data_IF_760221606638
#
_entry.id   IF_760221606638
#
_cell.length_a   1.000
_cell.length_b   1.000
_cell.length_c   1.000
_cell.angle_alpha   90.00
_cell.angle_beta   90.00
_cell.angle_gamma   90.00
#
_symmetry.space_group_name_H-M   'P 1'
#
loop_
_entity.id
_entity.type
_entity.pdbx_description
1 polymer ?
#
# COMPACT_ATOMS: atom_id res chain seq x y z
N UNK A 1 -18.52 -9.75 3.14
CA UNK A 1 -17.98 -10.68 4.17
C UNK A 1 -16.08 -10.44 4.15
N UNK A 2 -15.57 -10.23 5.31
CA UNK A 2 -13.96 -10.03 5.66
C UNK A 2 -13.15 -11.13 6.84
N UNK A 3 -12.24 -11.70 6.17
CA UNK A 3 -11.32 -12.55 7.34
C UNK A 3 -10.19 -11.97 7.50
N UNK A 4 -9.30 -12.07 8.70
CA UNK A 4 -8.03 -11.57 8.86
C UNK A 4 -7.46 -12.82 8.48
N UNK A 5 -6.06 -12.56 7.77
CA UNK A 5 -5.29 -13.65 7.64
C UNK A 5 -3.93 -13.22 8.09
N UNK A 6 -2.91 -14.03 8.53
CA UNK A 6 -1.80 -14.16 8.70
C UNK A 6 -0.41 -14.72 8.10
N UNK A 7 0.53 -13.96 7.10
CA UNK A 7 1.13 -14.50 5.75
C UNK A 7 2.69 -14.54 7.15
N UNK A 8 3.10 -15.79 6.56
CA UNK A 8 4.76 -15.91 6.62
C UNK A 8 5.33 -15.13 6.06
N UNK A 9 6.45 -14.73 5.60
CA UNK A 9 7.72 -14.58 4.89
C UNK A 9 7.62 -15.49 3.46
N UNK A 10 7.13 -16.78 3.29
CA UNK A 10 6.83 -17.57 2.26
C UNK A 10 6.09 -17.36 1.60
N UNK A 11 4.65 -16.60 2.37
CA UNK A 11 3.21 -16.31 1.63
C UNK A 11 2.59 -17.63 2.00
N UNK A 12 3.28 -18.46 3.15
CA UNK A 12 2.01 -19.24 3.44
C UNK A 12 1.12 -18.78 4.74
N UNK A 13 -0.50 -19.15 4.84
CA UNK A 13 -0.40 -18.54 6.28
C UNK A 13 -0.23 -19.03 7.16
N UNK A 14 0.15 -18.31 8.26
CA UNK A 14 0.11 -19.06 9.70
C UNK A 14 -0.88 -18.82 10.81
N UNK A 15 -0.99 -19.44 11.96
CA UNK A 15 -1.66 -19.23 12.99
C UNK A 15 -1.11 -17.84 13.90
N UNK A 16 -1.87 -17.10 14.63
CA UNK A 16 -1.82 -15.83 15.06
C UNK A 16 -0.46 -16.73 16.69
N UNK A 17 -0.73 -17.62 16.94
CA UNK A 17 -0.10 -18.21 17.88
C UNK A 17 1.82 -18.61 17.56
N UNK A 18 2.04 -18.71 16.25
CA UNK A 18 3.14 -18.84 15.71
C UNK A 18 3.86 -17.58 14.78
N UNK A 19 3.09 -16.57 15.17
CA UNK A 19 3.77 -15.13 15.09
C UNK A 19 4.48 -14.67 15.64
N UNK A 20 4.41 -15.06 17.44
CA UNK A 20 5.03 -14.82 18.73
C UNK A 20 5.90 -15.61 18.67
N UNK A 21 6.10 -16.41 17.38
CA UNK A 21 7.40 -17.32 17.82
C UNK A 21 8.86 -16.53 17.97
N UNK A 22 9.86 -16.83 18.52
CA UNK A 22 11.04 -16.18 18.39
C UNK A 22 11.95 -16.98 17.13
N UNK A 23 11.87 -17.73 16.81
CA UNK A 23 12.48 -18.76 15.97
C UNK A 23 11.31 -18.44 14.33
N UNK A 24 10.63 -17.71 14.38
CA UNK A 24 9.86 -17.69 12.83
C UNK A 24 10.21 -15.82 12.40
N UNK A 25 10.33 -15.87 10.85
CA UNK A 25 10.74 -14.58 9.95
C UNK A 25 9.51 -13.59 10.53
N UNK A 26 9.46 -12.13 9.96
CA UNK A 26 8.23 -11.46 9.88
C UNK A 26 7.51 -11.94 9.53
N UNK A 27 5.77 -11.63 10.05
CA UNK A 27 4.32 -11.80 9.45
C UNK A 27 3.69 -10.44 8.83
N UNK A 28 3.31 -10.79 7.35
CA UNK A 28 2.01 -9.74 7.51
C UNK A 28 0.68 -10.30 7.62
N UNK A 29 -0.03 -8.85 8.40
CA UNK A 29 -1.30 -9.38 8.48
C UNK A 29 -2.09 -8.91 6.95
N UNK A 30 -3.36 -9.81 6.84
CA UNK A 30 -4.04 -9.26 5.29
C UNK A 30 -5.01 -9.45 5.07
N UNK A 31 -6.64 -8.49 5.06
CA UNK A 31 -7.74 -8.72 5.74
C UNK A 31 -8.22 -9.05 3.92
N UNK A 32 -8.63 -10.32 3.47
CA UNK A 32 -9.59 -10.81 3.00
C UNK A 32 -10.91 -10.23 2.61
N UNK A 33 -11.95 -9.80 1.36
CA UNK A 33 -12.75 -9.36 1.55
C UNK A 33 -13.45 -10.38 -0.06
N UNK A 34 -14.80 -10.44 0.25
CA UNK A 34 -15.79 -11.53 -0.53
C UNK A 34 -17.07 -11.12 -0.43
N UNK A 35 -17.76 -11.15 -1.67
CA UNK A 35 -19.02 -10.83 -1.68
C UNK A 35 -20.03 -12.42 -1.34
N UNK A 36 -19.40 -13.22 -0.70
CA UNK A 36 -19.81 -14.79 -0.67
C UNK A 36 -20.30 -15.50 -1.62
N UNK A 37 -20.15 -14.90 -3.06
CA UNK A 37 -20.43 -15.51 -4.26
C UNK A 37 -19.35 -16.16 -4.65
N UNK A 38 -19.22 -17.39 -5.08
CA UNK A 38 -18.52 -17.90 -6.06
C UNK A 38 -17.66 -17.03 -6.97
N UNK A 39 -16.88 -16.52 -7.49
CA UNK A 39 -16.70 -15.95 -8.76
C UNK A 39 -15.14 -16.41 -9.18
N UNK A 40 -14.87 -17.64 -9.77
CA UNK A 40 -13.39 -18.24 -9.57
C UNK A 40 -12.74 -17.56 -11.01
N UNK A 41 -13.36 -17.32 -12.18
CA UNK A 41 -12.77 -16.05 -13.17
C UNK A 41 -12.78 -14.40 -13.29
N UNK A 42 -13.19 -14.13 -11.58
CA UNK A 42 -13.12 -12.95 -11.61
C UNK A 42 -11.76 -12.49 -10.90
N UNK A 43 -11.63 -10.89 -10.46
CA UNK A 43 -10.59 -10.18 -10.45
C UNK A 43 -10.19 -10.38 -8.93
N UNK A 44 -9.22 -10.62 -8.64
CA UNK A 44 -8.55 -10.89 -7.47
C UNK A 44 -7.74 -9.17 -7.28
N UNK A 45 -8.27 -8.53 -6.37
CA UNK A 45 -8.00 -7.09 -6.00
C UNK A 45 -6.60 -7.11 -5.28
N UNK A 46 -5.70 -6.50 -5.42
CA UNK A 46 -4.63 -6.60 -3.83
C UNK A 46 -4.27 -4.72 -3.40
N UNK A 47 -4.07 -4.96 -2.71
CA UNK A 47 -4.44 -3.42 -1.73
C UNK A 47 -2.94 -3.38 -1.12
N UNK A 48 -2.17 -2.36 -1.52
CA UNK A 48 -0.96 -1.82 -0.26
C UNK A 48 -1.19 -0.32 -0.34
N UNK A 49 -0.90 0.06 1.09
CA UNK A 49 -1.44 1.27 1.95
C UNK A 49 -0.06 1.95 1.91
N UNK A 50 -0.47 3.33 2.29
CA UNK A 50 0.90 4.16 2.06
C UNK A 50 1.46 4.74 3.91
N UNK A 51 2.55 5.19 3.85
CA UNK A 51 3.48 5.43 5.19
C UNK A 51 2.36 6.28 6.04
N UNK A 52 1.57 5.83 7.10
CA UNK A 52 1.30 6.42 8.65
C UNK A 52 -0.44 5.88 8.33
N UNK A 53 -0.54 4.53 7.36
CA UNK A 53 -1.88 3.89 7.15
C UNK A 53 -1.62 2.43 7.76
N UNK A 54 -3.06 2.06 6.95
CA UNK A 54 -3.23 0.36 7.54
C UNK A 54 -3.87 -0.40 6.14
N UNK A 55 -4.76 -1.27 6.41
CA UNK A 55 -4.98 -2.06 5.48
C UNK A 55 -6.50 -1.77 5.64
N UNK A 56 -7.21 -1.28 6.72
CA UNK A 56 -8.70 -0.93 6.49
C UNK A 56 -8.76 0.31 6.02
N UNK A 57 -7.57 0.88 5.54
CA UNK A 57 -8.19 2.48 5.27
C UNK A 57 -8.38 2.27 3.85
N UNK A 58 -8.27 0.83 2.93
CA UNK A 58 -8.89 0.59 1.71
C UNK A 58 -10.78 0.24 1.42
N UNK A 59 -11.01 -0.21 2.95
CA UNK A 59 -12.67 -0.19 3.16
C UNK A 59 -13.38 0.74 2.32
N UNK A 60 -13.54 1.66 2.47
CA UNK A 60 -14.68 2.24 1.70
C UNK A 60 -14.36 2.47 -0.50
N UNK A 61 -12.85 2.10 -0.27
CA UNK A 61 -12.82 1.61 -1.98
C UNK A 61 -13.20 0.53 -2.56
N UNK A 62 -12.94 -0.32 -1.74
CA UNK A 62 -12.97 -1.80 -1.42
C UNK A 62 -14.45 -2.11 -1.72
N UNK A 63 -15.61 -1.93 -0.96
CA UNK A 63 -17.10 -1.46 -0.68
C UNK A 63 -17.29 -0.83 -2.03
N UNK A 64 -16.89 0.02 -2.57
CA UNK A 64 -17.19 1.36 -3.71
C UNK A 64 -16.84 0.26 -4.78
N UNK A 65 -15.80 -0.35 -4.84
CA UNK A 65 -15.65 -1.59 -6.08
C UNK A 65 -16.44 -2.41 -6.16
N UNK A 66 -16.55 -3.27 -4.94
CA UNK A 66 -17.56 -4.17 -5.36
C UNK A 66 -19.04 -3.32 -5.49
N UNK A 67 -19.46 -2.78 -5.28
CA UNK A 67 -20.82 -2.21 -5.72
C UNK A 67 -20.77 -2.09 -6.98
N UNK A 68 -19.51 -0.92 -7.53
CA UNK A 68 -19.74 -0.76 -9.17
C UNK A 68 -19.45 -2.28 -9.87
N UNK A 69 -18.57 -2.47 -9.83
CA UNK A 69 -17.96 -3.75 -10.45
C UNK A 69 -19.10 -5.06 -10.56
N UNK A 70 -19.97 -5.84 -9.52
CA UNK A 70 -20.24 -6.95 -9.48
C UNK A 70 -21.86 -5.91 -9.77
N UNK A 71 -22.32 -5.11 -9.73
CA UNK A 71 -23.52 -4.17 -10.48
C UNK A 71 -23.33 -4.12 -12.14
N UNK A 72 -22.58 -3.60 -12.20
CA UNK A 72 -22.32 -3.11 -13.74
C UNK A 72 -21.68 -4.48 -14.67
N UNK A 73 -21.23 -5.00 -14.38
CA UNK A 73 -20.12 -6.16 -15.36
C UNK A 73 -21.27 -6.98 -15.79
N UNK A 74 -21.36 -7.16 -17.38
CA UNK A 74 -21.74 -8.19 -18.08
C UNK A 74 -21.09 -9.35 -17.85
N UNK A 75 -19.74 -9.38 -17.80
CA UNK A 75 -18.88 -10.88 -17.52
C UNK A 75 -18.25 -11.03 -16.73
N UNK A 76 -18.34 -12.31 -15.92
CA UNK A 76 -18.00 -12.75 -14.90
C UNK A 76 -16.55 -12.43 -14.75
N UNK A 77 -15.92 -12.49 -15.58
CA UNK A 77 -14.51 -11.79 -15.52
C UNK A 77 -14.22 -10.31 -15.70
N UNK A 78 -15.03 -9.69 -15.31
CA UNK A 78 -14.72 -8.19 -14.91
C UNK A 78 -15.47 -7.60 -13.25
N UNK A 79 -16.20 -8.91 -12.88
CA UNK A 79 -16.68 -8.83 -11.77
C UNK A 79 -15.46 -9.24 -11.01
N UNK A 80 -15.51 -8.99 -9.31
CA UNK A 80 -14.58 -8.98 -8.41
C UNK A 80 -14.68 -10.89 -7.57
N UNK A 81 -13.82 -11.38 -8.01
CA UNK A 81 -13.94 -12.62 -7.12
C UNK A 81 -13.49 -12.67 -5.35
N UNK A 82 -12.69 -11.83 -5.10
CA UNK A 82 -12.07 -11.72 -3.85
C UNK A 82 -11.28 -10.40 -3.87
N UNK A 83 -10.73 -9.74 -2.44
CA UNK A 83 -9.64 -8.50 -2.23
C UNK A 83 -8.49 -8.40 -1.26
N UNK A 84 -7.77 -8.37 -1.50
CA UNK A 84 -6.95 -8.36 -0.20
C UNK A 84 -6.07 -7.17 0.30
N UNK A 85 -6.51 -6.76 1.37
CA UNK A 85 -5.53 -5.34 1.95
C UNK A 85 -4.24 -5.72 2.64
N UNK A 86 -2.98 -5.47 2.47
CA UNK A 86 -1.90 -5.80 2.70
C UNK A 86 -1.53 -4.96 4.13
N UNK A 87 -1.03 -4.73 5.46
CA UNK A 87 -0.32 -4.46 5.92
C UNK A 87 1.21 -3.88 6.04
N UNK A 88 1.98 -3.74 5.94
CA UNK A 88 3.46 -3.37 6.12
C UNK A 88 3.20 -4.20 7.36
N UNK A 89 4.74 -4.98 7.27
CA UNK A 89 5.23 -5.68 8.39
C UNK A 89 5.44 -4.93 9.76
N UNK A 90 5.86 -3.56 9.56
CA UNK A 90 6.04 -2.51 10.55
C UNK A 90 4.68 -1.92 11.18
N UNK A 91 3.38 -2.02 10.25
CA UNK A 91 2.45 -1.51 10.43
C UNK A 91 0.84 -2.10 11.13
N UNK A 92 -0.08 -1.63 11.05
CA UNK A 92 -1.38 -2.10 11.65
C UNK A 92 -1.29 -3.40 12.26
N UNK A 93 -1.91 -4.39 11.98
CA UNK A 93 -1.72 -5.93 12.93
C UNK A 93 -0.76 -6.62 12.54
N UNK A 94 0.16 -6.31 11.35
CA UNK A 94 1.70 -6.67 11.10
C UNK A 94 2.26 -6.23 12.38
N UNK A 95 2.31 -5.21 12.48
CA UNK A 95 3.12 -4.35 13.64
C UNK A 95 2.93 -4.77 15.05
N UNK A 96 1.06 -5.13 15.34
CA UNK A 96 1.16 -5.76 16.92
C UNK A 96 1.94 -7.36 17.20
N UNK A 97 1.91 -8.26 16.25
CA UNK A 97 2.37 -8.97 15.67
C UNK A 97 3.78 -9.71 15.80
N UNK A 98 4.61 -8.73 15.13
CA UNK A 98 6.00 -8.62 15.09
C UNK A 98 6.31 -7.20 16.62
N UNK A 99 5.94 -7.09 17.49
CA UNK A 99 6.12 -5.92 17.98
C UNK A 99 7.70 -6.48 18.34
N UNK A 100 8.21 -7.38 19.22
CA UNK A 100 9.10 -7.88 20.03
C UNK A 100 10.87 -8.04 18.76
N UNK A 101 10.29 -8.32 17.27
CA UNK A 101 11.05 -8.14 16.33
C UNK A 101 11.41 -6.67 15.79
N UNK A 102 10.44 -6.04 15.75
CA UNK A 102 10.65 -4.30 15.56
C UNK A 102 11.41 -3.74 16.46
N UNK A 103 11.52 -4.04 17.94
CA UNK A 103 12.26 -3.65 18.99
C UNK A 103 13.60 -4.01 18.89
N UNK A 104 13.86 -4.88 17.92
CA UNK A 104 15.38 -5.38 17.61
C UNK A 104 15.82 -4.74 16.55
N UNK A 105 14.85 -3.90 15.29
CA UNK A 105 15.19 -3.87 14.15
C UNK A 105 15.19 -1.86 14.27
N UNK A 106 15.61 -1.34 14.59
CA UNK A 106 15.53 0.03 14.33
C UNK A 106 15.67 0.64 13.34
N UNK A 107 15.94 0.01 12.27
CA UNK A 107 16.53 0.22 10.91
C UNK A 107 15.20 0.46 10.12
N UNK A 108 14.48 -0.08 10.70
CA UNK A 108 12.54 -0.56 9.90
C UNK A 108 12.73 -1.42 9.03
N UNK A 109 11.97 -1.27 8.13
CA UNK A 109 11.43 -2.45 6.86
C UNK A 109 11.18 -1.62 6.21
N UNK A 110 12.49 -2.37 5.42
CA UNK A 110 12.75 -1.45 3.61
C UNK A 110 10.82 -2.11 3.00
N UNK A 111 10.92 -0.86 1.70
CA UNK A 111 9.71 -1.39 0.51
C UNK A 111 9.93 -2.88 0.14
N UNK A 112 11.35 -3.15 -0.53
CA UNK A 112 11.86 -4.47 -0.71
C UNK A 112 11.37 -5.69 0.06
N UNK A 113 11.13 -5.83 0.98
CA UNK A 113 11.16 -6.45 2.41
C UNK A 113 9.44 -6.54 2.51
N UNK A 114 8.78 -5.79 2.06
CA UNK A 114 7.71 -5.63 1.89
C UNK A 114 6.80 -6.26 0.81
N UNK A 115 7.48 -6.02 -0.27
CA UNK A 115 7.17 -6.28 -2.15
C UNK A 115 7.40 -7.94 -1.80
N UNK A 116 8.73 -8.11 -1.21
CA UNK A 116 8.58 -9.77 -1.29
C UNK A 116 7.99 -10.68 -0.62
N UNK A 117 7.23 -9.85 0.37
CA UNK A 117 5.95 -10.75 1.49
C UNK A 117 5.09 -10.99 0.54
N UNK A 118 4.30 -9.68 -0.03
CA UNK A 118 3.32 -9.95 -1.01
C UNK A 118 3.49 -10.54 -2.11
N UNK A 119 4.88 -10.51 -2.82
CA UNK A 119 5.32 -11.28 -3.80
C UNK A 119 5.42 -13.04 -4.05
N UNK A 120 5.61 -12.99 -3.02
CA UNK A 120 5.37 -14.55 -2.37
C UNK A 120 4.17 -15.17 -1.75
N UNK A 121 3.25 -14.05 -1.54
CA UNK A 121 1.80 -14.81 -1.42
C UNK A 121 1.12 -15.29 -2.90
N UNK A 122 1.83 -13.72 -3.83
CA UNK A 122 0.98 -14.37 -5.36
C UNK A 122 1.48 -15.66 -5.80
N UNK A 123 3.01 -15.76 -5.36
CA UNK A 123 3.55 -16.99 -5.89
C UNK A 123 2.78 -18.04 -5.13
N UNK A 124 2.50 -17.95 -4.10
CA UNK A 124 1.61 -19.38 -3.17
C UNK A 124 0.56 -20.11 -3.78
N UNK A 125 0.34 -21.23 -3.94
CA UNK A 125 -0.62 -22.18 -4.06
C UNK A 125 -2.13 -21.51 -4.12
N UNK A 126 -2.37 -21.27 -3.24
CA UNK A 126 -3.48 -19.98 -3.01
C UNK A 126 -3.81 -19.39 -4.13
N UNK A 127 -3.06 -18.62 -4.59
CA UNK A 127 -3.05 -17.77 -5.24
C UNK A 127 -2.83 -18.25 -7.39
N UNK A 128 -2.74 -19.41 -6.88
CA UNK A 128 -2.78 -20.20 -9.00
C UNK A 128 -3.83 -19.93 -9.10
N UNK A 129 -3.94 -19.42 -10.68
CA UNK A 129 -4.83 -19.32 -11.60
C UNK A 129 -5.72 -18.32 -11.02
N UNK A 130 -5.31 -17.31 -10.14
CA UNK A 130 -6.22 -16.17 -10.01
C UNK A 130 -5.91 -15.08 -10.93
N UNK A 131 -6.52 -13.80 -11.29
CA UNK A 131 -6.68 -13.45 -12.30
C UNK A 131 -6.62 -11.50 -11.36
N UNK A 132 -4.40 -11.25 -10.97
CA UNK A 132 -4.53 -10.30 -9.55
C UNK A 132 -4.18 -9.10 -10.70
N UNK A 133 -4.84 -8.18 -9.96
CA UNK A 133 -4.88 -6.78 -10.16
C UNK A 133 -4.29 -5.89 -8.87
N UNK A 134 -2.88 -5.47 -8.60
CA UNK A 134 -2.27 -4.78 -7.70
C UNK A 134 -2.92 -3.24 -7.64
N UNK A 135 -2.82 -3.14 -6.69
CA UNK A 135 -3.32 -1.46 -6.69
C UNK A 135 -2.79 -0.65 -5.44
N UNK A 136 -1.94 0.19 -5.38
CA UNK A 136 -1.21 1.01 -4.42
C UNK A 136 -1.25 2.10 -4.05
N UNK A 137 -1.07 3.06 -3.04
CA UNK A 137 -0.96 3.97 -2.47
C UNK A 137 0.11 4.74 -2.25
N UNK A 138 0.92 5.97 -2.82
CA UNK A 138 2.24 6.36 -2.61
C UNK A 138 3.17 5.13 -2.64
N UNK A 139 3.72 5.05 -1.20
CA UNK A 139 4.44 4.43 -1.08
C UNK A 139 4.30 2.61 -1.61
N UNK A 140 2.78 2.39 -0.93
CA UNK A 140 2.24 1.34 -1.85
C UNK A 140 2.13 1.35 -3.49
N UNK A 141 2.50 2.28 -3.84
CA UNK A 141 2.25 2.11 -5.66
C UNK A 141 3.56 1.56 -5.57
N UNK A 142 5.02 2.41 -4.97
CA UNK A 142 6.04 1.33 -5.19
C UNK A 142 6.35 0.36 -4.93
N UNK A 143 5.81 -0.23 -3.87
CA UNK A 143 5.75 -1.77 -3.43
C UNK A 143 5.03 -2.52 -4.05
N UNK A 144 3.97 -2.03 -4.82
CA UNK A 144 3.08 -2.69 -6.17
C UNK A 144 3.69 -2.69 -7.23
N UNK A 145 4.77 -2.30 -7.78
CA UNK A 145 5.78 -1.40 -9.20
C UNK A 145 6.40 -2.61 -8.84
N UNK A 146 7.04 -3.02 -7.65
CA UNK A 146 8.72 -3.81 -7.25
C UNK A 146 7.75 -5.46 -7.57
N UNK A 147 6.63 -5.49 -7.36
CA UNK A 147 6.37 -7.37 -7.76
C UNK A 147 6.70 -7.55 -8.92
N UNK A 148 6.26 -7.05 -9.82
CA UNK A 148 6.95 -7.41 -11.03
C UNK A 148 8.55 -7.49 -11.38
N UNK A 149 9.80 -6.94 -10.22
CA UNK A 149 11.14 -6.89 -10.15
C UNK A 149 11.28 -8.16 -10.63
N UNK A 150 12.54 -8.59 -11.25
CA UNK A 150 13.26 -9.60 -11.58
C UNK A 150 12.08 -10.77 -12.70
N UNK A 151 11.00 -10.53 -12.81
CA UNK A 151 9.59 -11.11 -13.61
C UNK A 151 10.12 -11.26 -14.74
N UNK A 152 10.29 -11.72 -15.83
CA UNK A 152 10.24 -11.87 -17.22
C UNK A 152 8.63 -11.29 -17.96
N UNK A 153 8.88 -10.40 -18.62
CA UNK A 153 7.25 -9.64 -19.66
C UNK A 153 6.44 -10.52 -19.68
N UNK A 154 6.98 -11.52 -20.04
CA UNK A 154 5.87 -13.10 -20.70
C UNK A 154 5.52 -13.98 -19.51
N UNK A 155 5.98 -13.76 -17.88
CA UNK A 155 5.84 -13.89 -16.97
C UNK A 155 4.83 -12.75 -15.80
N UNK A 156 4.75 -12.01 -15.86
CA UNK A 156 4.01 -11.30 -15.11
C UNK A 156 2.53 -11.64 -14.84
N UNK A 157 2.71 -12.28 -13.48
CA UNK A 157 0.89 -12.88 -13.29
C UNK A 157 -0.06 -11.86 -12.99
N UNK A 158 0.33 -10.61 -13.44
CA UNK A 158 -1.55 -9.62 -13.58
C UNK A 158 -1.65 -9.31 -14.77
N UNK A 159 -3.04 -8.87 -14.32
CA UNK A 159 -3.44 -8.09 -15.91
C UNK A 159 -3.48 -6.71 -15.84
N UNK A 160 -3.52 -6.17 -14.82
CA UNK A 160 -2.98 -4.30 -14.74
C UNK A 160 -2.69 -4.47 -12.99
N UNK A 161 -2.14 -2.88 -13.78
CA UNK A 161 -1.60 -2.10 -12.27
C UNK A 161 -2.14 -0.73 -12.15
N UNK A 162 -2.35 -0.40 -10.94
CA UNK A 162 -3.05 0.50 -10.67
C UNK A 162 -2.74 1.35 -9.01
N UNK A 163 -1.81 2.71 -9.80
CA UNK A 163 -0.20 3.40 -9.07
C UNK A 163 -1.35 4.28 -8.79
N UNK A 164 -2.05 5.03 -7.57
CA UNK A 164 -2.83 6.11 -7.07
C UNK A 164 -1.45 7.04 -6.17
N UNK A 165 -1.63 8.35 -6.65
CA UNK A 165 -0.41 9.04 -5.54
C UNK A 165 1.03 8.56 -5.84
N UNK A 166 1.86 7.97 -6.77
CA UNK A 166 2.72 7.03 -7.04
C UNK A 166 3.67 7.93 -6.82
N UNK A 167 4.41 7.51 -5.43
CA UNK A 167 6.01 8.06 -4.95
C UNK A 167 7.24 7.78 -5.95
N UNK A 168 6.86 7.57 -6.93
CA UNK A 168 8.04 6.52 -7.55
C UNK A 168 8.54 7.96 -8.63
N UNK A 169 10.33 7.51 -8.49
CA UNK A 169 10.81 9.31 -9.15
C UNK A 169 12.12 8.27 -10.06
N UNK A 170 13.07 9.36 -11.07
CA UNK A 170 13.83 9.00 -11.50
C UNK A 170 14.90 9.64 -11.08
N UNK A 171 16.08 8.93 -10.38
CA UNK A 171 17.16 9.26 -9.98
C UNK A 171 18.17 10.69 -10.47
N UNK A 172 17.47 11.06 -11.46
CA UNK A 172 18.20 12.08 -12.03
C UNK A 172 16.79 13.15 -11.10
N UNK A 173 15.56 13.14 -12.00
CA UNK A 173 14.75 14.39 -11.16
C UNK A 173 14.78 14.29 -9.79
N UNK A 174 15.17 13.54 -9.07
CA UNK A 174 15.28 13.46 -7.33
C UNK A 174 16.57 14.11 -7.12
N UNK A 175 17.61 13.97 -8.06
CA UNK A 175 18.57 14.82 -7.42
C UNK A 175 18.47 16.95 -8.39
N UNK A 176 17.77 16.91 -9.06
CA UNK A 176 17.61 18.25 -9.75
C UNK A 176 16.45 18.45 -8.34
N UNK A 177 16.14 18.07 -7.53
CA UNK A 177 15.35 19.11 -6.52
C UNK A 177 16.12 18.53 -5.29
N UNK A 178 16.91 17.83 -5.11
CA UNK A 178 17.68 17.17 -3.96
C UNK A 178 17.29 17.91 -2.43
N UNK A 179 17.49 19.46 -2.44
CA UNK A 179 17.60 19.66 -1.19
C UNK A 179 15.90 20.23 -1.05
N UNK A 180 15.16 20.94 -1.61
CA UNK A 180 14.11 20.95 -1.61
C UNK A 180 13.45 19.56 -0.83
N UNK A 181 13.68 18.08 -1.74
CA UNK A 181 13.40 17.24 -1.14
C UNK A 181 13.76 16.51 0.16
N UNK A 182 14.57 16.96 0.23
CA UNK A 182 15.52 16.88 2.16
C UNK A 182 14.52 17.25 2.49
N UNK A 183 14.81 19.07 2.73
CA UNK A 183 13.79 19.59 3.60
C UNK A 183 12.65 19.08 3.79
N UNK A 184 11.72 18.51 2.51
CA UNK A 184 9.97 18.22 3.17
C UNK A 184 10.77 16.89 3.86
N UNK A 185 11.48 16.05 3.52
CA UNK A 185 11.88 14.94 4.20
C UNK A 185 11.76 14.77 5.59
N UNK A 186 13.33 15.37 5.99
CA UNK A 186 13.29 15.87 7.18
C UNK A 186 12.15 16.37 8.16
N UNK A 187 11.32 17.32 7.61
CA UNK A 187 10.05 18.34 8.19
C UNK A 187 8.88 16.78 8.58
N UNK A 188 8.98 15.75 7.68
CA UNK A 188 7.99 14.88 7.55
C UNK A 188 8.21 14.17 8.82
N UNK A 189 10.05 13.67 9.01
CA UNK A 189 10.57 12.92 9.75
C UNK A 189 10.14 13.50 11.27
N UNK A 190 10.69 14.92 11.35
CA UNK A 190 10.04 15.37 12.70
C UNK A 190 9.18 15.49 13.01
N UNK A 191 8.20 15.78 12.20
CA UNK A 191 6.24 16.03 12.93
C UNK A 191 6.14 14.78 13.06
N UNK A 192 6.52 13.61 12.30
CA UNK A 192 6.48 11.93 12.61
C UNK A 192 6.87 11.98 14.12
N UNK A 193 8.19 11.79 14.30
CA UNK A 193 8.70 11.74 15.61
C UNK A 193 7.95 12.54 16.87
N UNK A 194 7.76 13.91 16.71
CA UNK A 194 6.79 14.84 17.32
C UNK A 194 5.66 14.09 17.58
N UNK A 195 4.92 14.13 17.01
CA UNK A 195 3.17 12.92 17.39
C UNK A 195 3.13 12.69 18.48
N UNK A 196 1.41 13.26 18.54
CA UNK A 196 1.59 12.35 19.83
C UNK A 196 0.53 10.86 19.36
N UNK A 197 1.07 9.82 20.30
CA UNK A 197 0.86 8.46 19.67
C UNK A 197 -0.19 7.83 20.91
N UNK A 198 -0.42 8.68 21.75
CA UNK A 198 -1.14 7.62 22.78
C UNK A 198 -2.52 8.67 23.19
N UNK A 199 -3.79 8.12 23.76
CA UNK A 199 -4.56 8.39 24.11
C UNK A 199 -5.43 8.13 25.06
N UNK A 200 -6.54 8.26 25.80
CA UNK A 200 -7.27 7.72 26.87
C UNK A 200 -8.05 7.03 26.26
N UNK A 201 -8.35 6.76 24.84
CA UNK A 201 -9.42 5.68 24.40
C UNK A 201 -9.80 6.33 22.90
N UNK A 202 -10.26 5.10 22.26
CA UNK A 202 -10.48 5.37 20.82
C UNK A 202 -11.39 6.19 20.12
N UNK A 203 -12.33 6.25 20.94
CA UNK A 203 -13.23 8.13 20.86
C UNK A 203 -12.38 9.03 21.41
N UNK A 204 -11.86 9.25 21.98
CA UNK A 204 -10.83 10.61 22.17
C UNK A 204 -9.89 10.62 21.27
N UNK A 205 -9.43 9.68 20.81
CA UNK A 205 -8.49 9.53 19.55
C UNK A 205 -9.02 10.11 18.28
N UNK A 206 -10.11 9.42 17.89
CA UNK A 206 -11.22 10.02 17.30
C UNK A 206 -11.24 11.25 17.05
N UNK A 207 -12.00 12.31 18.04
CA UNK A 207 -12.12 13.45 18.46
C UNK A 207 -10.90 14.28 18.00
N UNK A 208 -9.91 14.09 18.41
CA UNK A 208 -8.64 14.33 18.72
C UNK A 208 -8.14 14.58 16.77
N UNK A 209 -7.90 13.66 16.81
CA UNK A 209 -7.20 13.53 15.52
C UNK A 209 -8.24 14.31 14.30
N UNK A 210 -9.89 14.62 14.10
CA UNK A 210 -10.16 14.89 13.32
C UNK A 210 -10.05 16.62 13.38
N UNK A 211 -9.46 17.22 14.17
CA UNK A 211 -9.11 18.79 14.44
C UNK A 211 -7.64 19.15 14.14
N UNK A 212 -7.08 18.22 13.82
CA UNK A 212 -5.29 18.26 13.84
C UNK A 212 -4.66 17.76 12.64
N UNK A 213 -4.13 18.93 11.91
CA UNK A 213 -3.24 17.99 10.63
C UNK A 213 -2.59 16.76 10.89
N UNK A 214 -2.39 16.12 10.01
CA UNK A 214 -3.03 15.75 8.72
C UNK A 214 -4.41 15.28 8.90
N UNK A 215 -5.05 14.44 9.74
CA UNK A 215 -6.33 14.41 9.58
C UNK A 215 -6.43 14.79 9.67
N UNK A 216 -7.21 16.10 10.02
CA UNK A 216 -8.51 17.20 9.46
C UNK A 216 -9.10 17.37 8.82
N UNK A 217 -8.26 17.15 7.50
CA UNK A 217 -8.43 17.09 6.14
C UNK A 217 -8.93 15.65 5.43
N UNK A 218 -8.70 15.00 5.90
CA UNK A 218 -9.32 13.00 6.16
C UNK A 218 -10.76 13.77 5.88
N UNK A 219 -11.38 12.32 5.24
CA UNK A 219 -12.72 11.98 4.92
C UNK A 219 -12.91 11.41 6.69
N UNK A 220 -13.85 12.13 7.15
CA UNK A 220 -14.09 11.18 8.47
C UNK A 220 -14.18 10.02 8.89
N UNK A 221 -14.52 9.09 7.82
CA UNK A 221 -14.66 7.37 7.74
C UNK A 221 -13.81 7.23 7.82
N UNK A 222 -12.24 7.64 7.52
CA UNK A 222 -11.12 7.70 7.35
C UNK A 222 -10.49 7.86 8.66
N UNK A 223 -10.81 8.73 9.30
CA UNK A 223 -10.43 8.89 10.47
C UNK A 223 -10.63 8.25 11.62
N UNK A 224 -11.96 7.94 11.83
CA UNK A 224 -12.57 6.57 12.54
C UNK A 224 -11.97 5.53 12.48
N UNK A 225 -11.70 5.01 11.50
CA UNK A 225 -10.43 3.69 10.63
C UNK A 225 -9.69 3.85 11.21
N UNK A 226 -9.00 4.82 11.07
CA UNK A 226 -7.68 5.27 11.82
C UNK A 226 -7.61 4.70 13.57
N UNK A 227 -8.76 5.82 14.17
CA UNK A 227 -8.83 5.87 15.10
C UNK A 227 -9.23 3.72 15.87
N UNK A 228 -10.21 2.96 14.98
CA UNK A 228 -10.52 2.15 15.33
C UNK A 228 -9.57 0.77 15.08
N UNK A 229 -8.62 1.11 14.17
CA UNK A 229 -7.59 -0.31 13.61
C UNK A 229 -6.75 0.28 13.95
N UNK A 230 -5.98 1.73 13.25
CA UNK A 230 -4.48 1.99 13.91
C UNK A 230 -3.87 1.99 14.95
N UNK A 231 -4.79 1.62 15.98
CA UNK A 231 -4.60 1.76 17.69
C UNK A 231 -4.80 0.04 18.49
N UNK A 232 -3.98 0.15 19.03
CA UNK A 232 -4.20 -1.25 19.84
C UNK A 232 -3.91 -0.23 21.86
N UNK A 233 -4.76 -1.14 22.63
CA UNK A 233 -4.89 -1.29 23.92
C UNK A 233 -3.82 -1.44 24.85
N UNK A 234 -3.61 -0.45 25.33
CA UNK A 234 -1.85 -0.80 26.61
C UNK A 234 -2.96 -1.25 27.79
N UNK A 235 -1.07 -1.41 28.73
CA UNK A 235 -1.67 -2.58 29.47
C UNK A 235 -2.10 -1.28 30.92
N UNK A 236 -2.26 -0.18 30.61
CA UNK A 236 -2.80 0.97 31.70
C UNK A 236 -4.09 1.29 31.05
N UNK A 237 -4.41 0.72 29.82
CA UNK A 237 -5.75 0.84 29.62
C UNK A 237 -6.39 2.32 28.71
N UNK A 238 -5.01 2.57 28.07
CA UNK A 238 -4.99 3.90 26.88
C UNK A 238 -4.51 3.14 26.11
N UNK A 239 -5.18 3.69 24.60
CA UNK A 239 -4.70 3.35 23.14
C UNK A 239 -3.65 3.88 23.06
N UNK A 240 -2.70 3.07 22.14
CA UNK A 240 -1.11 3.60 21.67
C UNK A 240 -1.20 3.26 19.65
N UNK A 241 -0.62 3.91 19.14
CA UNK A 241 -0.50 3.45 17.50
C UNK A 241 0.16 2.68 17.60
N UNK A 242 -0.69 1.40 16.89
CA UNK A 242 0.17 -0.19 16.34
C UNK A 242 1.53 0.13 15.74
N UNK A 243 1.53 1.40 14.85
CA UNK A 243 3.05 1.72 14.10
C UNK A 243 3.69 2.66 14.83
N UNK A 244 5.00 2.36 15.84
CA UNK A 244 5.54 3.01 16.58
C UNK A 244 5.95 4.58 15.53
N UNK A 245 6.51 5.60 16.07
CA UNK A 245 6.59 6.95 15.38
C UNK A 245 8.04 6.67 14.75
N UNK A 246 9.14 6.09 15.72
CA UNK A 246 10.32 5.59 15.39
C UNK A 246 10.12 5.10 13.92
N UNK A 247 9.79 3.26 13.83
CA UNK A 247 8.91 2.49 12.83
C UNK A 247 8.45 3.34 11.71
N UNK A 248 7.81 4.31 11.88
CA UNK A 248 7.13 5.16 10.31
C UNK A 248 7.96 5.97 10.16
N UNK A 249 9.11 6.75 10.98
CA UNK A 249 10.16 7.67 10.40
C UNK A 249 11.15 7.09 9.56
N UNK A 250 11.39 5.61 9.97
CA UNK A 250 12.34 4.88 9.22
C UNK A 250 12.52 4.71 7.90
N UNK A 251 10.71 5.22 7.19
CA UNK A 251 10.58 4.89 5.76
C UNK A 251 10.87 5.69 4.81
N UNK A 252 10.97 7.11 5.66
CA UNK A 252 10.66 8.27 5.25
C UNK A 252 12.20 8.22 3.76
N UNK A 253 13.12 8.20 4.17
CA UNK A 253 14.50 8.06 3.76
C UNK A 253 14.48 6.54 2.91
N UNK A 254 14.06 6.05 2.56
CA UNK A 254 13.81 4.70 1.64
C UNK A 254 13.61 5.00 0.17
N UNK A 255 14.57 5.51 -0.15
CA UNK A 255 14.11 6.37 -1.40
C UNK A 255 14.68 5.27 -2.60
N UNK A 256 15.31 4.51 -2.65
CA UNK A 256 16.29 3.75 -3.87
C UNK A 256 15.07 2.42 -4.10
N UNK A 257 14.68 2.26 -3.50
CA UNK A 257 13.21 0.97 -4.40
C UNK A 257 11.90 1.96 -4.86
N UNK A 258 11.87 3.44 -4.42
CA UNK A 258 11.26 4.11 -5.77
C UNK A 258 11.78 5.06 -6.78
N UNK A 259 13.41 4.75 -7.32
CA UNK A 259 14.09 4.75 -8.33
C UNK A 259 13.84 3.34 -8.73
N UNK A 260 13.98 2.14 -7.99
CA UNK A 260 13.86 0.72 -9.19
C UNK A 260 12.44 1.14 -9.56
N UNK A 261 11.34 1.19 -8.79
CA UNK A 261 9.92 1.28 -8.99
C UNK A 261 9.78 2.11 -10.08
N UNK A 262 10.24 2.96 -10.69
CA UNK A 262 10.37 4.02 -11.56
C UNK A 262 10.75 3.51 -13.06
N UNK A 263 12.25 2.36 -12.90
CA UNK A 263 12.88 2.02 -13.70
C UNK A 263 12.11 1.04 -14.13
N UNK A 264 11.59 0.26 -13.29
CA UNK A 264 10.80 -0.74 -13.42
C UNK A 264 8.94 -0.67 -14.16
N UNK A 265 8.68 0.89 -14.23
CA UNK A 265 7.42 1.38 -14.86
C UNK A 265 7.74 1.09 -16.71
N UNK A 266 9.11 2.12 -16.40
CA UNK A 266 9.29 1.95 -18.26
C UNK A 266 9.44 0.80 -18.59
N UNK A 267 9.94 -0.48 -18.12
CA UNK A 267 9.85 -1.63 -18.74
C UNK A 267 8.27 -2.81 -19.16
N UNK A 268 8.03 -2.14 -17.47
CA UNK A 268 6.65 -3.22 -17.68
C UNK A 268 5.71 -2.43 -18.36
N UNK A 269 5.05 -1.23 -18.23
CA UNK A 269 3.64 -0.50 -19.43
C UNK A 269 3.83 -0.69 -20.85
N UNK A 270 5.05 -1.59 -21.09
CA UNK A 270 5.33 -1.68 -22.77
C UNK A 270 4.48 -2.82 -22.89
N UNK A 271 4.25 -3.95 -22.08
CA UNK A 271 3.07 -5.19 -22.05
C UNK A 271 1.61 -5.19 -21.23
N UNK A 272 2.05 -4.63 -20.13
CA UNK A 272 1.00 -4.60 -18.41
C UNK A 272 0.61 -3.31 -19.22
N UNK A 273 -0.96 -3.41 -19.27
CA UNK A 273 -1.80 -2.07 -18.57
C UNK A 273 -1.50 -1.52 -17.09
N UNK A 274 -1.03 -0.42 -16.93
CA UNK A 274 -0.54 0.20 -16.05
C UNK A 274 -1.48 1.93 -16.11
N UNK A 275 -2.48 1.64 -15.29
CA UNK A 275 -3.27 3.22 -14.74
C UNK A 275 -3.01 4.22 -13.60
N UNK A 276 -2.68 5.20 -13.88
CA UNK A 276 -2.13 6.06 -12.86
C UNK A 276 -3.58 6.81 -12.44
N UNK A 277 -3.45 7.24 -10.75
CA UNK A 277 -4.54 8.08 -10.56
C UNK A 277 -3.41 9.50 -9.76
N UNK A 278 -4.40 10.17 -9.72
CA UNK A 278 -3.55 11.37 -9.30
C UNK A 278 -5.00 12.03 -8.55
N UNK A 279 -4.72 12.75 -7.31
CA UNK A 279 -5.90 13.40 -6.51
C UNK A 279 -5.49 14.78 -7.51
N UNK A 280 -6.89 15.84 -7.53
CA UNK A 280 -6.73 17.08 -8.26
C UNK A 280 -6.21 18.44 -7.47
N UNK A 281 -5.84 18.04 -6.07
CA UNK A 281 -5.66 19.03 -5.17
C UNK A 281 -4.67 18.56 -4.33
N UNK A 282 -3.46 19.43 -4.68
CA UNK A 282 -2.09 19.15 -4.18
C UNK A 282 -1.87 19.56 -2.08
N UNK A 283 -2.37 18.86 -1.85
CA UNK A 283 -2.79 19.20 -0.53
C UNK A 283 -0.98 18.95 0.23
N UNK A 284 -0.22 17.99 0.26
CA UNK A 284 0.64 17.69 1.13
C UNK A 284 2.27 17.41 0.15
N UNK A 285 1.88 16.71 -1.06
CA UNK A 285 2.96 16.38 -1.76
C UNK A 285 3.21 17.67 -3.08
N UNK A 286 4.08 18.24 -3.00
CA UNK A 286 4.87 19.35 -4.27
C UNK A 286 5.63 18.95 -5.40
N UNK A 287 6.21 18.05 -5.15
CA UNK A 287 7.28 17.36 -5.82
C UNK A 287 6.79 16.48 -6.89
N UNK A 288 5.48 15.74 -7.29
CA UNK A 288 5.31 14.41 -7.97
C UNK A 288 5.09 14.87 -9.42
N UNK A 289 4.47 15.69 -9.40
CA UNK A 289 3.68 16.01 -11.02
C UNK A 289 4.60 16.03 -12.59
N UNK A 290 5.49 16.24 -12.29
CA UNK A 290 6.22 16.95 -12.86
C UNK A 290 6.79 15.43 -14.33
N UNK A 291 6.96 14.78 -13.67
CA UNK A 291 7.37 13.14 -14.43
C UNK A 291 5.79 12.60 -14.98
N UNK A 292 4.68 12.80 -14.65
CA UNK A 292 3.59 12.05 -15.07
C UNK A 292 3.19 13.66 -16.58
N UNK A 293 3.49 14.40 -16.40
CA UNK A 293 3.18 15.65 -17.66
C UNK A 293 4.17 14.73 -18.85
N UNK A 294 5.30 14.27 -18.92
CA UNK A 294 5.78 13.92 -20.24
C UNK A 294 5.63 12.78 -20.23
N UNK A 295 4.98 11.47 -19.08
CA UNK A 295 4.86 10.13 -19.64
C UNK A 295 3.14 9.85 -20.64
N UNK A 296 2.53 10.74 -19.73
CA UNK A 296 1.23 11.04 -20.59
C UNK A 296 1.28 11.84 -21.78
N UNK A 297 2.33 12.32 -22.07
CA UNK A 297 2.18 13.40 -23.23
C UNK A 297 3.34 11.84 -24.37
N UNK A 298 3.80 11.31 -23.56
CA UNK A 298 4.26 9.87 -24.38
C UNK A 298 3.67 9.20 -24.79
N UNK A 299 2.30 8.59 -24.12
CA UNK A 299 1.39 8.01 -24.40
C UNK A 299 0.43 8.67 -25.72
N UNK A 300 0.19 9.56 -25.05
CA UNK A 300 -0.59 10.31 -26.39
C UNK A 300 -0.20 10.41 -27.87
N UNK A 301 1.79 10.91 -27.65
CA UNK A 301 2.33 10.79 -29.16
C UNK A 301 2.32 9.38 -30.09
N UNK A 302 2.84 8.41 -28.92
CA UNK A 302 2.46 7.12 -29.16
C UNK A 302 1.24 6.29 -29.97
N UNK A 303 0.05 6.94 -29.57
CA UNK A 303 -1.11 6.44 -30.46
C UNK A 303 -1.12 6.98 -31.39
N UNK A 304 -0.68 7.87 -32.33
CA UNK A 304 -0.64 8.75 -33.35
C UNK A 304 0.24 8.40 -34.67
N UNK A 305 0.56 6.85 -35.13
CA UNK A 305 0.68 6.78 -36.22
C UNK A 305 -0.10 5.54 -36.66
N UNK A 306 -0.95 6.33 -37.33
CA UNK A 306 -1.27 5.86 -38.70
C UNK A 306 -2.50 4.54 -38.99
N UNK A 307 -3.45 5.08 -38.98
CA UNK A 307 -4.59 4.37 -40.34
C UNK A 307 -5.40 5.39 -40.28
N UNK A 308 -5.30 6.30 -41.36
CA UNK A 308 -6.44 7.11 -42.34
C UNK A 308 -5.66 7.77 -43.77
N UNK A 309 -6.59 6.75 -44.46
CA UNK A 309 -6.72 6.52 -46.41
C UNK A 309 -7.07 5.32 -46.57
#
# INVERSE_FOLDING_TARGET
MSTLHFLNDDGTECKVSDASSPAGGLKTAAKRYTNGQANPEGLTLFFAHCIGTHKEHWEPVIDKLFSILNSNSKHPRQRIREAWAFDWQNHGDSAVVNEEKLNDRPEGISVYEWSAAIRNFVHSPRMKGHRIVPLGHSAGAGTMMLLTLEIPLSEIPYVALVLIEATMITREHFYESFDARIETMEFTINATLGRRDTWPSKEFAFEWMSKRFPWQFWDQRIVRIMADYGLKDTSTGEVQLKCTKEQEATLYPDVDPHFEAMDELARVCQTLPVHAVWGETEDIVYASRFLVGHILILEQSGRNTGCDR
#
